data_IF_780098620847
#
_entry.id   IF_780098620847
#
_cell.length_a   1.000
_cell.length_b   1.000
_cell.length_c   1.000
_cell.angle_alpha   90.00
_cell.angle_beta   90.00
_cell.angle_gamma   90.00
#
_symmetry.space_group_name_H-M   'P 1'
#
loop_
_entity.id
_entity.type
_entity.pdbx_description
1 polymer ?
#
# COMPACT_ATOMS: atom_id res chain seq x y z
N UNK A 1 0.57 7.40 -9.72
CA UNK A 1 -0.91 7.37 -9.26
C UNK A 1 -0.73 8.64 -7.71
N UNK A 2 -1.34 9.56 -7.72
CA UNK A 2 -1.64 10.81 -5.91
C UNK A 2 -3.03 10.22 -5.33
N UNK A 3 -2.93 10.89 -4.13
CA UNK A 3 -3.60 9.87 -2.91
C UNK A 3 -5.48 10.07 -3.53
N UNK A 4 -5.64 11.13 -4.67
CA UNK A 4 -6.80 11.14 -4.67
C UNK A 4 -7.29 10.31 -5.79
N UNK A 5 -6.16 9.77 -6.62
CA UNK A 5 -6.51 7.94 -7.46
C UNK A 5 -6.70 6.96 -6.68
N UNK A 6 -6.21 7.02 -5.05
CA UNK A 6 -6.85 5.99 -3.91
C UNK A 6 -7.81 5.96 -3.89
N UNK A 7 -8.48 7.46 -3.38
CA UNK A 7 -10.18 7.31 -2.92
C UNK A 7 -11.27 6.84 -4.20
N UNK A 8 -10.39 7.21 -5.45
CA UNK A 8 -10.88 7.23 -6.59
C UNK A 8 -11.31 5.59 -6.82
N UNK A 9 -10.44 4.57 -6.65
CA UNK A 9 -10.58 3.31 -6.46
C UNK A 9 -11.44 2.55 -5.80
N UNK A 10 -11.43 3.29 -4.40
CA UNK A 10 -11.98 3.27 -3.58
C UNK A 10 -13.62 3.34 -3.67
N UNK A 11 -14.18 4.55 -4.35
CA UNK A 11 -15.48 5.27 -4.78
C UNK A 11 -15.54 3.71 -6.02
N UNK A 12 -14.61 3.85 -7.03
CA UNK A 12 -14.87 2.62 -7.75
C UNK A 12 -15.59 1.24 -7.14
N UNK A 13 -14.93 0.72 -6.29
CA UNK A 13 -15.15 -0.90 -5.83
C UNK A 13 -16.27 -0.42 -4.66
N UNK A 14 -17.04 0.90 -4.54
CA UNK A 14 -17.92 1.15 -3.33
C UNK A 14 -17.65 1.02 -1.91
N UNK A 15 -16.34 0.96 -1.73
CA UNK A 15 -16.17 1.13 -0.73
C UNK A 15 -16.17 2.39 0.12
N UNK A 16 -16.38 2.74 1.54
CA UNK A 16 -16.21 3.77 2.08
C UNK A 16 -15.43 3.79 2.84
N UNK A 17 -14.89 5.55 2.92
CA UNK A 17 -13.58 5.39 3.79
C UNK A 17 -14.17 6.46 5.31
N UNK A 18 -14.09 5.69 6.31
CA UNK A 18 -14.03 6.60 7.42
C UNK A 18 -13.10 6.79 8.30
N UNK A 19 -13.23 8.49 9.00
CA UNK A 19 -12.33 8.61 9.88
C UNK A 19 -12.78 7.52 11.28
N UNK A 20 -11.40 7.01 11.75
CA UNK A 20 -11.89 6.25 13.37
C UNK A 20 -10.62 6.19 14.10
N UNK A 21 -11.14 6.65 15.25
CA UNK A 21 -9.43 6.60 15.86
C UNK A 21 -9.22 5.24 16.12
N UNK A 22 -7.86 4.53 16.07
CA UNK A 22 -7.65 3.43 16.31
C UNK A 22 -6.32 3.60 17.56
N UNK A 23 -6.26 2.10 18.52
CA UNK A 23 -5.05 2.22 18.95
C UNK A 23 -4.34 1.74 18.94
N UNK A 24 -3.46 0.90 17.78
CA UNK A 24 -2.53 0.49 17.12
C UNK A 24 -2.10 0.49 16.18
N UNK A 25 -3.09 1.04 15.32
CA UNK A 25 -3.22 0.71 13.53
C UNK A 25 -3.38 2.43 12.84
N UNK A 26 -2.80 2.95 11.84
CA UNK A 26 -3.56 3.75 11.36
C UNK A 26 -4.79 4.17 10.32
N UNK A 27 -4.72 2.52 10.07
CA UNK A 27 -5.81 1.84 9.19
C UNK A 27 -6.15 0.59 9.11
N UNK A 28 -7.67 0.27 8.87
CA UNK A 28 -7.90 -1.30 8.92
C UNK A 28 -9.23 -1.18 7.24
N UNK A 29 -8.82 -2.30 6.88
CA UNK A 29 -10.18 -2.54 5.89
C UNK A 29 -10.83 -3.89 6.46
N UNK A 30 -12.28 -3.44 6.64
CA UNK A 30 -13.24 -4.71 7.05
C UNK A 30 -13.83 -4.81 6.09
N UNK A 31 -15.17 -5.75 6.20
CA UNK A 31 -16.58 -6.03 5.68
C UNK A 31 -17.40 -6.43 7.24
N UNK A 32 -18.67 -5.35 6.41
CA UNK A 32 -20.11 -5.48 7.39
C UNK A 32 -20.89 -5.80 6.27
N UNK A 33 -21.98 -6.59 6.19
CA UNK A 33 -22.83 -7.39 6.00
C UNK A 33 -22.80 -6.88 4.18
N UNK A 34 -21.74 -7.38 3.85
CA UNK A 34 -20.75 -7.10 2.32
C UNK A 34 -20.72 -6.40 1.71
N UNK A 35 -20.37 -5.15 2.75
CA UNK A 35 -20.53 -3.76 2.82
C UNK A 35 -18.31 -3.48 2.88
N UNK A 36 -17.64 -3.21 2.35
CA UNK A 36 -16.32 -2.73 2.47
C UNK A 36 -16.22 -1.65 3.15
N UNK A 37 -15.15 -1.26 4.35
CA UNK A 37 -14.82 -0.11 4.73
C UNK A 37 -13.18 0.05 4.71
N UNK A 38 -12.84 1.43 4.78
CA UNK A 38 -11.56 1.62 5.03
C UNK A 38 -11.38 2.53 6.26
N UNK A 39 -11.50 2.64 7.49
CA UNK A 39 -11.19 2.79 8.30
C UNK A 39 -9.67 3.82 9.05
N UNK A 40 -9.69 5.27 8.65
CA UNK A 40 -8.68 5.94 8.12
C UNK A 40 -8.45 6.65 9.97
N UNK A 41 -7.38 6.49 10.85
CA UNK A 41 -7.18 7.48 11.50
C UNK A 41 -6.35 8.66 11.19
N UNK A 42 -6.99 9.52 11.13
CA UNK A 42 -6.45 10.80 10.30
C UNK A 42 -5.52 11.60 11.39
N UNK A 43 -5.75 11.61 12.83
CA UNK A 43 -4.59 11.79 13.31
C UNK A 43 -3.66 11.62 13.74
N UNK A 44 -3.42 10.15 13.11
CA UNK A 44 -1.56 9.94 13.15
C UNK A 44 -1.27 9.50 11.29
N UNK A 45 -1.83 10.39 10.46
CA UNK A 45 -1.22 10.02 9.35
C UNK A 45 -0.67 11.80 9.21
N UNK A 46 0.48 12.11 8.71
CA UNK A 46 0.85 13.46 8.90
C UNK A 46 0.67 14.12 7.34
N UNK A 47 1.21 13.20 6.41
CA UNK A 47 1.18 13.69 4.75
C UNK A 47 0.06 12.84 3.89
N UNK A 48 -0.08 13.92 2.80
CA UNK A 48 -0.95 13.41 1.68
C UNK A 48 0.11 11.98 0.91
N UNK A 49 1.12 12.25 0.97
CA UNK A 49 1.98 10.70 0.78
C UNK A 49 1.91 9.61 1.31
N UNK A 50 1.90 9.65 2.87
CA UNK A 50 1.73 8.94 3.41
C UNK A 50 0.07 8.12 3.65
N UNK A 51 -0.50 8.80 3.64
CA UNK A 51 -2.39 8.64 3.44
C UNK A 51 -2.74 7.74 2.01
N UNK A 52 -1.87 7.66 1.19
CA UNK A 52 -1.34 7.33 -0.09
C UNK A 52 -1.34 5.97 -0.02
N UNK A 53 -0.28 5.73 0.45
CA UNK A 53 0.65 4.66 0.92
C UNK A 53 -0.21 3.70 1.61
N UNK A 54 -0.85 4.33 2.29
CA UNK A 54 -1.67 3.21 3.44
C UNK A 54 -2.96 3.05 2.74
N UNK A 55 -3.31 3.64 1.92
CA UNK A 55 -4.83 3.75 1.50
C UNK A 55 -4.37 2.48 0.32
N UNK A 56 -3.22 2.73 -0.18
CA UNK A 56 -2.69 1.37 -1.69
C UNK A 56 -2.60 0.22 -0.68
N UNK A 57 -2.22 -0.17 0.38
CA UNK A 57 -1.78 -1.02 1.14
C UNK A 57 -3.53 -1.88 1.89
N UNK A 58 -4.34 -0.86 1.81
CA UNK A 58 -6.00 -1.55 2.40
C UNK A 58 -6.66 -1.58 0.96
N UNK A 59 -6.57 -0.79 0.46
CA UNK A 59 -6.91 -1.60 -1.41
C UNK A 59 -6.44 -2.83 -1.52
N UNK A 60 -5.23 -3.19 -1.35
CA UNK A 60 -4.25 -4.48 -1.45
C UNK A 60 -4.84 -5.21 -1.04
N UNK A 61 -5.41 -5.44 0.29
CA UNK A 61 -5.89 -6.84 1.25
C UNK A 61 -7.41 -6.87 0.78
N UNK A 62 -7.57 -5.59 -0.09
CA UNK A 62 -9.62 -6.02 -0.74
C UNK A 62 -8.97 -6.85 -1.88
N UNK A 63 -8.03 -6.10 -3.22
CA UNK A 63 -8.02 -6.72 -4.22
C UNK A 63 -7.48 -7.73 -4.49
N UNK A 64 -6.60 -8.65 -2.86
CA UNK A 64 -5.82 -9.81 -3.08
C UNK A 64 -6.92 -10.52 -2.26
N UNK A 65 -7.77 -10.41 -1.63
CA UNK A 65 -9.03 -11.37 -0.80
C UNK A 65 -8.06 -11.27 0.33
N UNK A 66 -7.27 -10.37 0.46
CA UNK A 66 -6.08 -10.96 1.76
C UNK A 66 -6.72 -10.57 3.13
N UNK A 67 -7.87 -10.97 3.45
CA UNK A 67 -8.21 -10.16 4.43
C UNK A 67 -8.08 -11.07 5.70
N UNK A 68 -7.86 -11.07 7.13
CA UNK A 68 -7.61 -11.90 8.09
C UNK A 68 -8.48 -11.33 9.12
N UNK A 69 -8.94 -12.64 10.18
CA UNK A 69 -9.98 -12.07 11.66
C UNK A 69 -9.05 -12.27 12.62
N UNK A 70 -9.63 -11.60 13.46
CA UNK A 70 -8.48 -11.92 14.80
C UNK A 70 -8.10 -13.07 15.40
N UNK A 71 -8.67 -14.19 15.02
CA UNK A 71 -8.00 -15.25 15.17
C UNK A 71 -7.58 -16.21 14.09
N UNK A 72 -6.59 -15.31 13.46
CA UNK A 72 -6.04 -16.14 12.49
C UNK A 72 -4.89 -15.96 13.14
N UNK A 73 -4.32 -17.03 12.29
CA UNK A 73 -2.54 -17.32 12.94
C UNK A 73 -1.42 -16.08 12.41
N UNK A 74 -0.57 -16.38 13.03
CA UNK A 74 0.77 -15.62 12.76
C UNK A 74 0.93 -15.52 10.84
N UNK A 75 1.16 -16.68 10.42
CA UNK A 75 1.27 -17.28 9.44
C UNK A 75 0.33 -16.43 8.06
N UNK A 76 -1.29 -16.65 8.19
CA UNK A 76 -2.48 -16.25 8.01
C UNK A 76 -1.93 -14.84 7.28
N UNK A 77 -1.48 -14.04 8.61
CA UNK A 77 -1.31 -12.46 8.70
C UNK A 77 -0.44 -12.50 8.00
N UNK A 78 0.70 -12.84 8.06
CA UNK A 78 1.85 -12.63 6.71
C UNK A 78 1.42 -12.81 5.89
N UNK A 79 0.91 -13.95 5.20
CA UNK A 79 0.38 -14.36 3.50
C UNK A 79 -0.08 -12.98 3.27
N UNK A 80 -1.54 -12.35 4.27
CA UNK A 80 -2.31 -11.33 3.85
C UNK A 80 -1.66 -10.16 3.37
N UNK A 81 -0.41 -9.53 4.40
CA UNK A 81 0.21 -8.46 4.42
C UNK A 81 0.80 -8.91 2.80
N UNK A 82 1.58 -10.03 2.83
CA UNK A 82 2.48 -9.75 1.45
C UNK A 82 1.69 -9.49 0.32
N UNK A 83 0.77 -9.97 0.18
CA UNK A 83 -0.12 -9.97 -1.05
C UNK A 83 -0.88 -8.73 -0.80
N UNK A 84 -1.10 -7.94 -0.11
CA UNK A 84 -1.60 -6.73 -0.18
C UNK A 84 -0.64 -5.88 -0.42
N UNK A 85 0.92 -6.01 0.12
CA UNK A 85 1.83 -5.24 -0.28
C UNK A 85 2.94 -5.53 -1.64
N UNK A 86 2.31 -6.56 -2.09
CA UNK A 86 2.89 -6.52 -3.45
C UNK A 86 2.00 -6.12 -4.25
N UNK A 87 0.62 -5.91 -4.42
CA UNK A 87 -0.71 -5.06 -4.72
C UNK A 87 -0.40 -4.04 -5.06
N UNK A 88 0.24 -3.18 -3.48
CA UNK A 88 0.26 -1.43 -3.38
C UNK A 88 1.84 -1.34 -4.38
N UNK A 89 2.55 -2.33 -3.99
CA UNK A 89 3.94 -1.56 -4.71
C UNK A 89 3.49 -2.01 -6.20
N UNK A 90 2.75 -2.72 -6.76
CA UNK A 90 2.91 -2.99 -8.23
C UNK A 90 2.55 -1.52 -8.76
N UNK A 91 0.85 -1.02 -7.95
CA UNK A 91 0.20 0.31 -8.42
C UNK A 91 1.32 1.77 -8.16
N UNK A 92 1.93 1.59 -7.14
CA UNK A 92 2.64 3.04 -6.76
C UNK A 92 4.16 3.06 -7.69
N UNK A 93 4.85 1.91 -7.67
CA UNK A 93 5.93 1.77 -8.13
C UNK A 93 6.14 0.28 -9.22
N UNK A 94 5.56 0.87 -10.29
CA UNK A 94 5.61 -0.32 -11.28
C UNK A 94 6.92 -0.91 -11.41
N UNK A 95 7.57 -2.09 -11.41
CA UNK A 95 8.49 -2.69 -11.52
C UNK A 95 9.50 -2.37 -12.95
N UNK A 96 8.51 -2.20 -13.71
CA UNK A 96 8.99 -1.66 -15.37
C UNK A 96 9.59 -0.59 -15.14
N UNK A 97 9.02 0.47 -14.69
CA UNK A 97 8.87 1.78 -14.76
C UNK A 97 10.12 1.82 -13.21
N UNK A 98 10.46 1.19 -12.84
CA UNK A 98 11.41 1.18 -11.32
C UNK A 98 12.88 0.84 -11.89
N UNK A 99 12.70 0.02 -12.99
CA UNK A 99 13.96 -0.99 -14.11
C UNK A 99 14.41 -0.13 -14.83
N UNK A 100 13.26 1.20 -15.72
CA UNK A 100 13.83 2.23 -16.43
C UNK A 100 14.60 3.11 -15.91
N UNK A 101 14.23 3.62 -14.51
CA UNK A 101 14.57 4.95 -13.75
C UNK A 101 16.41 4.12 -13.25
N UNK A 102 16.46 3.44 -12.45
CA UNK A 102 17.17 2.51 -12.49
C UNK A 102 18.50 2.66 -13.71
N UNK A 103 18.15 2.23 -14.80
CA UNK A 103 18.93 2.68 -15.67
C UNK A 103 19.48 3.63 -16.08
N UNK A 104 18.77 4.85 -15.98
CA UNK A 104 18.82 6.20 -15.51
C UNK A 104 19.89 6.84 -15.05
N UNK A 105 20.05 6.33 -13.96
CA UNK A 105 21.41 6.35 -12.90
C UNK A 105 20.39 7.21 -11.58
N UNK A 106 19.32 6.98 -11.87
CA UNK A 106 17.97 7.45 -10.39
C UNK A 106 18.72 6.74 -8.84
N UNK A 107 19.26 7.55 -8.24
CA UNK A 107 19.34 7.42 -7.33
C UNK A 107 17.94 7.24 -5.99
N UNK A 108 18.15 6.73 -4.61
CA UNK A 108 17.06 6.53 -3.54
C UNK A 108 16.06 7.67 -3.96
N UNK A 109 17.28 8.71 -3.99
CA UNK A 109 16.17 10.05 -3.49
C UNK A 109 15.26 10.57 -4.93
N UNK A 110 15.90 10.31 -5.69
CA UNK A 110 15.77 10.57 -7.15
C UNK A 110 14.19 9.04 -7.48
N UNK A 111 14.61 8.55 -7.00
CA UNK A 111 12.96 7.35 -7.22
C UNK A 111 12.30 8.00 -6.27
N UNK A 112 12.33 8.12 -4.64
CA UNK A 112 11.49 8.27 -4.16
C UNK A 112 10.41 9.64 -4.59
N UNK A 113 11.14 10.92 -5.15
CA UNK A 113 10.52 11.93 -6.06
C UNK A 113 9.70 11.64 -7.18
N UNK A 114 10.25 10.75 -7.83
CA UNK A 114 9.67 10.29 -8.75
C UNK A 114 8.12 9.50 -8.58
N UNK A 115 8.70 8.42 -7.93
CA UNK A 115 6.87 7.88 -7.57
C UNK A 115 5.93 8.58 -6.52
N UNK A 116 6.46 9.44 -6.19
CA UNK A 116 5.78 10.51 -4.92
C UNK A 116 5.88 9.36 -4.35
N UNK A 117 6.73 8.82 -2.94
CA UNK A 117 6.02 8.39 -2.01
C UNK A 117 7.77 8.67 -0.84
N UNK A 118 7.67 8.07 0.19
CA UNK A 118 8.56 8.47 1.53
C UNK A 118 9.53 7.45 1.15
N UNK A 119 11.02 8.12 1.24
CA UNK A 119 12.05 7.37 1.33
C UNK A 119 12.21 5.90 1.59
N UNK A 120 11.82 5.41 3.14
CA UNK A 120 11.28 4.79 3.44
C UNK A 120 10.68 3.31 2.56
N UNK A 121 9.39 3.96 1.96
CA UNK A 121 8.48 3.29 1.22
C UNK A 121 9.22 2.71 0.05
N UNK A 122 10.23 4.06 -0.55
CA UNK A 122 10.78 3.14 -1.92
C UNK A 122 11.85 2.07 -1.37
N UNK A 123 12.89 2.58 -0.37
CA UNK A 123 13.45 1.51 0.18
C UNK A 123 12.90 -0.17 0.36
N UNK A 124 11.47 0.06 1.22
CA UNK A 124 11.14 -1.06 1.57
C UNK A 124 10.80 -1.94 0.01
N UNK A 125 10.17 -1.12 -0.25
CA UNK A 125 9.54 -1.82 -1.95
C UNK A 125 10.61 -2.40 -2.80
N UNK A 126 11.82 -1.26 -2.82
CA UNK A 126 12.96 -2.05 -3.50
C UNK A 126 13.70 -3.36 -2.74
N UNK A 127 13.59 -3.79 -1.52
CA UNK A 127 13.84 -4.94 -0.99
C UNK A 127 12.85 -5.90 -1.30
N UNK A 128 11.87 -5.70 -1.28
CA UNK A 128 10.42 -6.83 -1.98
C UNK A 128 10.66 -6.93 -3.16
N UNK A 129 11.18 -6.21 -4.16
CA UNK A 129 11.67 -6.67 -5.56
C UNK A 129 12.58 -7.51 -5.47
N UNK A 130 13.41 -7.12 -4.48
CA UNK A 130 14.85 -7.86 -4.89
C UNK A 130 14.70 -9.14 -4.73
N UNK A 131 14.19 -9.32 -3.15
CA UNK A 131 13.91 -11.31 -2.80
C UNK A 131 12.90 -11.63 -4.16
N UNK A 132 12.07 -10.52 -4.36
CA UNK A 132 10.85 -11.56 -5.16
C UNK A 132 11.45 -11.84 -6.55
N UNK A 133 12.09 -10.78 -7.23
CA UNK A 133 12.91 -11.16 -8.38
C UNK A 133 13.98 -11.19 -8.86
N UNK A 134 15.13 -10.56 -7.98
CA UNK A 134 16.41 -10.72 -7.96
C UNK A 134 17.12 -9.22 -8.18
N UNK A 135 18.40 -9.48 -8.87
CA UNK A 135 18.98 -7.85 -9.50
C UNK A 135 17.64 -7.50 -10.10
N UNK A 136 17.43 -5.73 -10.38
CA UNK A 136 17.13 -5.39 -10.96
C UNK A 136 17.12 -4.76 -12.44
N UNK A 137 18.69 -4.37 -12.21
CA UNK A 137 19.32 -3.62 -13.64
C UNK A 137 20.27 -5.07 -14.15
#
# INVERSE_FOLDING_TARGET
>A
MNTLDMYKIAENEKIDILNYKWSSSKAKIFEIDNKYYIALDTKQINTSIEEKEILAEELGHYYCNALYYLNSDDIQKKKCEYRAMKWAYSILIPLQKLKEKLKQGFNLYDLADYFNVDLKYMIDCIDFYVEKYGILV
#
